data_IF_683736035943
#
_entry.id   IF_683736035943
#
_cell.length_a   1.000
_cell.length_b   1.000
_cell.length_c   1.000
_cell.angle_alpha   90.00
_cell.angle_beta   90.00
_cell.angle_gamma   90.00
#
_symmetry.space_group_name_H-M   'P 1'
#
loop_
_entity.id
_entity.type
_entity.pdbx_description
1 polymer ?
#
# COMPACT_ATOMS: atom_id res chain seq x y z
N UNK A 1 1.70 18.15 12.18
CA UNK A 1 3.09 17.23 11.15
C UNK A 1 2.68 16.27 9.94
N UNK A 2 3.68 16.48 9.47
CA UNK A 2 3.63 15.38 7.38
C UNK A 2 3.35 14.43 8.28
N UNK A 3 2.12 13.44 7.29
CA UNK A 3 1.51 12.31 7.48
C UNK A 3 2.28 11.75 7.52
N UNK A 4 2.42 10.18 8.35
CA UNK A 4 3.55 9.09 8.29
C UNK A 4 2.97 7.66 7.48
N UNK A 5 3.94 7.00 7.07
CA UNK A 5 3.60 5.70 6.92
C UNK A 5 4.64 4.70 7.05
N UNK A 6 4.36 3.58 7.22
CA UNK A 6 5.49 2.52 7.40
C UNK A 6 6.26 2.09 6.02
N UNK A 7 7.49 1.83 6.09
CA UNK A 7 8.42 1.53 4.81
C UNK A 7 7.79 0.14 3.99
N UNK A 8 7.20 -0.47 4.92
CA UNK A 8 6.78 -1.05 4.63
C UNK A 8 5.73 -1.04 3.38
N UNK A 9 5.26 0.24 3.21
CA UNK A 9 4.35 0.94 2.08
C UNK A 9 5.41 0.68 0.86
N UNK A 10 6.62 0.64 0.65
CA UNK A 10 7.69 0.60 -0.61
C UNK A 10 7.94 -1.02 -1.09
N UNK A 11 7.25 -1.94 -0.02
CA UNK A 11 7.67 -3.49 -0.24
C UNK A 11 7.78 -3.48 -1.75
N UNK A 12 8.25 -4.72 -2.75
CA UNK A 12 8.67 -4.55 -3.94
C UNK A 12 9.03 -3.09 -4.96
N UNK A 13 9.12 -2.26 -4.26
CA UNK A 13 9.95 -1.41 -5.15
C UNK A 13 10.85 -1.36 -5.76
N UNK A 14 12.25 -2.02 -5.28
CA UNK A 14 13.61 -1.88 -5.61
C UNK A 14 13.25 -2.91 -6.79
N UNK A 15 12.63 -3.77 -6.56
CA UNK A 15 12.38 -5.17 -7.27
C UNK A 15 11.37 -4.75 -8.95
N UNK A 16 10.49 -4.35 -8.50
CA UNK A 16 9.48 -3.18 -9.60
C UNK A 16 10.13 -2.45 -10.32
N UNK A 17 11.38 -1.22 -9.83
CA UNK A 17 11.81 -0.75 -10.44
C UNK A 17 13.03 -1.09 -11.49
N UNK A 18 13.74 -2.21 -10.81
CA UNK A 18 14.74 -2.60 -11.53
C UNK A 18 13.93 -3.28 -12.82
N UNK A 19 13.15 -4.10 -12.57
CA UNK A 19 12.50 -4.89 -13.67
C UNK A 19 11.68 -4.04 -14.91
N UNK A 20 11.21 -2.46 -14.60
CA UNK A 20 10.91 -1.50 -15.40
C UNK A 20 12.33 -0.76 -15.86
N UNK A 21 13.75 -0.76 -15.68
CA UNK A 21 14.56 -0.46 -16.07
C UNK A 21 15.18 0.95 -15.25
N UNK A 22 14.20 0.91 -14.06
CA UNK A 22 15.07 2.49 -13.63
C UNK A 22 16.22 1.98 -12.47
N UNK A 23 16.86 2.79 -12.27
CA UNK A 23 17.89 3.14 -11.14
C UNK A 23 16.79 3.20 -10.34
N UNK A 24 16.55 2.85 -9.18
CA UNK A 24 15.70 3.11 -8.31
C UNK A 24 16.43 4.08 -6.45
N UNK A 25 17.41 3.59 -6.49
CA UNK A 25 18.54 4.55 -5.54
C UNK A 25 18.82 6.50 -6.13
N UNK A 26 18.94 6.94 -7.63
CA UNK A 26 18.47 7.62 -7.90
C UNK A 26 17.12 8.69 -7.86
N UNK A 27 15.92 7.84 -7.51
CA UNK A 27 14.53 8.53 -7.47
C UNK A 27 14.72 8.28 -5.79
N UNK A 28 14.89 7.59 -4.81
CA UNK A 28 14.82 7.33 -3.54
C UNK A 28 15.27 8.80 -3.36
N UNK A 29 16.67 8.86 -3.83
CA UNK A 29 17.10 10.09 -3.34
C UNK A 29 16.67 11.57 -3.53
N UNK A 30 16.27 11.36 -4.84
CA UNK A 30 15.43 12.74 -5.14
C UNK A 30 14.13 13.32 -4.49
N UNK A 31 13.63 11.95 -3.44
CA UNK A 31 12.52 12.45 -2.56
C UNK A 31 12.92 12.45 -1.38
N UNK A 32 14.41 12.59 -1.12
CA UNK A 32 14.99 12.45 0.21
C UNK A 32 14.73 10.78 0.90
N UNK A 33 15.06 9.75 0.23
CA UNK A 33 14.69 8.66 0.65
C UNK A 33 15.72 7.99 0.77
N UNK A 34 15.85 6.76 1.18
CA UNK A 34 17.00 5.78 0.92
C UNK A 34 17.05 4.33 0.81
N UNK A 35 17.78 3.56 0.15
CA UNK A 35 17.09 2.12 -0.05
C UNK A 35 17.46 1.45 2.00
N UNK A 36 18.53 1.66 2.52
CA UNK A 36 18.72 1.39 4.02
C UNK A 36 17.44 1.88 4.90
N UNK A 37 16.80 2.73 4.40
CA UNK A 37 15.42 3.05 5.15
C UNK A 37 14.12 2.38 4.91
N UNK A 38 14.48 1.31 3.75
CA UNK A 38 12.96 0.46 3.63
C UNK A 38 13.91 -1.36 4.15
N UNK A 39 15.36 -1.05 4.56
CA UNK A 39 15.57 -2.39 5.00
C UNK A 39 14.82 -3.05 6.58
N UNK A 40 14.25 -1.50 7.12
CA UNK A 40 13.38 -1.69 8.08
C UNK A 40 12.21 -1.44 7.79
N UNK A 41 10.83 -2.32 8.00
CA UNK A 41 9.62 -2.02 7.27
C UNK A 41 8.90 -1.21 7.99
N UNK A 42 8.85 -1.46 9.40
CA UNK A 42 8.17 -0.22 10.64
C UNK A 42 8.79 0.33 10.50
N UNK A 43 9.94 1.29 9.82
CA UNK A 43 10.60 2.31 9.97
C UNK A 43 9.31 3.51 9.37
N UNK A 44 8.78 4.48 9.86
CA UNK A 44 8.15 5.80 9.97
C UNK A 44 8.67 6.39 8.75
N UNK A 45 7.83 6.88 7.24
CA UNK A 45 8.95 7.73 6.18
C UNK A 45 7.94 8.49 5.73
N UNK A 46 7.90 9.69 5.63
CA UNK A 46 7.03 10.97 4.95
C UNK A 46 6.25 10.41 3.57
N UNK A 47 4.73 10.38 3.75
CA UNK A 47 3.51 9.97 2.93
C UNK A 47 3.67 10.83 1.37
N UNK A 48 3.94 12.06 1.31
CA UNK A 48 4.32 12.49 0.31
C UNK A 48 5.67 12.59 -0.18
N UNK A 49 6.68 12.00 -0.01
CA UNK A 49 7.94 11.07 -0.18
C UNK A 49 7.55 9.78 -0.83
N UNK A 50 7.01 9.17 -0.33
CA UNK A 50 6.16 8.04 -1.19
C UNK A 50 4.85 8.06 -2.38
N UNK A 51 4.50 9.45 -2.03
CA UNK A 51 3.86 9.20 -3.01
C UNK A 51 4.44 10.25 -4.13
N UNK A 52 5.14 10.91 -4.03
CA UNK A 52 6.51 11.80 -4.52
C UNK A 52 6.93 10.65 -5.85
N UNK A 53 7.36 9.86 -5.16
CA UNK A 53 8.42 8.24 -5.86
C UNK A 53 7.90 7.65 -6.77
N UNK A 54 6.44 7.27 -6.41
CA UNK A 54 5.90 6.49 -6.83
C UNK A 54 4.98 6.80 -8.43
N UNK A 55 4.90 8.18 -8.37
CA UNK A 55 4.50 9.23 -9.36
C UNK A 55 5.45 9.67 -10.49
N UNK A 56 6.63 9.58 -10.05
CA UNK A 56 8.09 9.69 -10.53
C UNK A 56 8.47 8.57 -11.03
N UNK A 57 8.39 7.51 -10.65
CA UNK A 57 8.75 6.35 -11.24
C UNK A 57 7.45 5.73 -12.22
N UNK A 58 6.48 5.76 -12.15
CA UNK A 58 5.47 5.48 -13.57
C UNK A 58 5.89 6.52 -14.31
N UNK A 59 6.02 7.76 -14.32
CA UNK A 59 6.18 8.89 -15.01
C UNK A 59 7.58 8.43 -16.12
N UNK A 60 8.47 8.01 -15.22
CA UNK A 60 9.88 8.01 -15.65
C UNK A 60 9.88 6.44 -16.68
N UNK A 61 9.28 5.42 -16.24
CA UNK A 61 9.25 4.12 -17.25
C UNK A 61 8.33 4.06 -18.02
N UNK A 62 6.94 5.13 -18.11
CA UNK A 62 5.76 5.08 -18.66
C UNK A 62 5.05 3.77 -18.51
N UNK A 63 5.46 3.60 -17.19
CA UNK A 63 4.07 2.24 -17.01
C UNK A 63 3.36 2.82 -15.97
N UNK A 64 1.88 2.73 -16.69
CA UNK A 64 0.93 3.44 -15.66
C UNK A 64 0.35 2.55 -14.78
N UNK A 65 0.50 1.54 -14.68
CA UNK A 65 0.29 0.34 -13.48
C UNK A 65 1.17 -0.11 -12.75
N UNK A 66 2.17 1.62 -12.45
CA UNK A 66 3.36 0.99 -11.61
C UNK A 66 3.05 0.62 -9.92
N UNK A 67 1.71 1.39 -9.60
CA UNK A 67 1.56 0.60 -8.67
C UNK A 67 0.61 -0.32 -7.92
N UNK A 68 0.33 -1.03 -9.02
CA UNK A 68 -0.53 -2.73 -9.30
C UNK A 68 0.31 -3.43 -9.19
N UNK A 69 1.82 -2.90 -9.73
CA UNK A 69 2.60 -4.39 -10.21
C UNK A 69 3.34 -4.14 -8.72
N UNK A 70 3.82 -2.99 -7.89
CA UNK A 70 4.19 -3.34 -6.63
C UNK A 70 2.81 -4.06 -5.60
N UNK A 71 1.91 -4.02 -5.96
CA UNK A 71 0.64 -4.67 -5.39
C UNK A 71 0.80 -6.11 -5.27
N UNK A 72 1.08 -6.46 -6.40
CA UNK A 72 0.95 -7.83 -7.27
C UNK A 72 1.85 -8.71 -6.20
N UNK A 73 2.95 -8.44 -6.10
CA UNK A 73 3.76 -8.75 -5.04
C UNK A 73 3.73 -9.19 -3.63
N UNK A 74 2.54 -8.10 -3.09
CA UNK A 74 2.35 -8.44 -2.03
C UNK A 74 1.91 -9.83 -1.23
N UNK A 75 2.13 -9.62 0.03
CA UNK A 75 1.68 -10.77 0.93
C UNK A 75 1.21 -10.59 2.18
N UNK A 76 0.16 -11.15 2.99
CA UNK A 76 0.05 -11.29 3.99
C UNK A 76 0.74 -10.68 5.24
N UNK A 77 1.81 -10.78 5.65
CA UNK A 77 3.35 -10.88 6.34
C UNK A 77 3.55 -9.17 6.08
N UNK A 78 3.36 -8.69 4.70
CA UNK A 78 3.53 -7.25 4.47
C UNK A 78 2.86 -6.03 5.53
N UNK A 79 1.55 -6.85 6.02
CA UNK A 79 1.04 -6.24 7.20
C UNK A 79 1.45 -6.10 8.44
N UNK A 80 3.12 -6.57 8.75
CA UNK A 80 3.55 -6.79 10.10
C UNK A 80 2.89 -7.19 10.94
N UNK A 81 2.89 -6.91 12.13
CA UNK A 81 2.16 -7.56 13.75
C UNK A 81 0.71 -7.66 13.15
N UNK A 82 0.13 -7.08 12.51
CA UNK A 82 -1.64 -7.35 12.40
C UNK A 82 -1.66 -8.31 11.58
N UNK A 83 -0.51 -8.81 10.81
CA UNK A 83 -1.23 -9.82 10.22
C UNK A 83 -1.36 -11.46 10.55
N UNK A 84 -0.69 -11.63 12.34
CA UNK A 84 -1.42 -12.39 12.69
C UNK A 84 -2.93 -12.61 13.23
N UNK A 85 -2.63 -11.35 13.43
CA UNK A 85 -4.24 -11.18 14.07
C UNK A 85 -5.49 -11.41 12.93
N UNK A 86 -5.21 -10.93 11.46
CA UNK A 86 -5.70 -11.07 10.49
C UNK A 86 -6.14 -12.44 10.16
N UNK A 87 -4.98 -13.36 10.54
CA UNK A 87 -4.78 -14.83 9.95
C UNK A 87 -6.08 -15.53 11.16
N UNK A 88 -6.20 -15.21 11.77
CA UNK A 88 -6.98 -15.53 12.56
C UNK A 88 -8.41 -15.38 12.86
N UNK A 89 -8.73 -14.27 11.78
CA UNK A 89 -10.23 -13.95 11.82
C UNK A 89 -10.96 -15.01 11.22
N UNK A 90 -12.17 -14.87 11.17
CA UNK A 90 -13.35 -16.03 11.27
C UNK A 90 -14.17 -15.65 9.75
N UNK A 91 -13.91 -14.98 9.43
CA UNK A 91 -14.90 -14.29 8.17
C UNK A 91 -13.54 -12.79 7.05
N UNK A 92 -13.78 -12.69 6.13
CA UNK A 92 -13.56 -11.18 5.76
C UNK A 92 -13.89 -10.02 6.69
N UNK A 93 -15.52 -10.35 6.83
CA UNK A 93 -16.00 -8.78 7.34
C UNK A 93 -14.71 -8.50 8.47
N UNK A 94 -14.59 -9.53 9.42
CA UNK A 94 -14.21 -9.59 10.67
C UNK A 94 -12.47 -8.92 10.30
N UNK A 95 -11.86 -9.60 9.41
CA UNK A 95 -10.89 -8.71 8.75
C UNK A 95 -10.73 -7.40 8.68
N UNK A 96 -11.16 -6.72 7.51
CA UNK A 96 -11.63 -6.02 7.21
C UNK A 96 -11.71 -5.21 8.36
N UNK A 97 -12.75 -5.49 9.22
CA UNK A 97 -12.99 -5.12 10.95
C UNK A 97 -11.60 -4.52 11.08
N UNK A 98 -10.97 -5.32 11.34
CA UNK A 98 -9.63 -5.42 12.13
C UNK A 98 -8.83 -4.12 11.29
N UNK A 99 -8.43 -4.42 9.97
CA UNK A 99 -8.19 -3.30 8.73
C UNK A 99 -8.62 -1.74 9.62
N UNK A 100 -9.51 -1.39 9.44
CA UNK A 100 -10.38 -0.52 9.89
C UNK A 100 -9.92 0.08 10.72
N UNK A 101 -9.93 -0.41 12.43
CA UNK A 101 -9.55 -0.69 13.60
C UNK A 101 -8.60 0.12 13.83
N UNK A 102 -7.15 -1.39 13.21
CA UNK A 102 -5.97 -0.29 13.35
C UNK A 102 -4.91 -0.52 12.08
N UNK A 103 -6.06 0.89 11.22
CA UNK A 103 -5.44 1.00 10.63
C UNK A 103 -3.98 2.31 11.00
N UNK A 104 -4.45 2.90 11.59
CA UNK A 104 -2.81 4.13 11.74
C UNK A 104 -1.43 3.52 12.42
N UNK A 105 -1.89 2.02 12.48
CA UNK A 105 -0.43 1.43 12.92
C UNK A 105 0.06 0.88 11.15
N UNK A 106 -0.99 1.09 10.20
CA UNK A 106 -0.12 0.80 8.86
C UNK A 106 -0.04 2.13 8.42
N UNK A 107 -0.94 2.91 8.14
CA UNK A 107 -0.69 4.24 7.18
C UNK A 107 -1.80 5.46 8.08
N UNK A 108 -1.13 6.29 8.37
CA UNK A 108 -1.80 7.31 9.03
C UNK A 108 -2.56 8.31 7.37
N UNK A 109 -2.16 7.89 6.68
CA UNK A 109 -2.98 8.76 5.45
C UNK A 109 -3.92 7.75 4.00
N UNK A 110 -4.23 6.70 4.79
CA UNK A 110 -5.57 5.68 4.57
C UNK A 110 -6.65 6.10 5.11
N UNK A 111 -7.21 6.29 4.82
CA UNK A 111 -8.67 6.08 5.36
C UNK A 111 -9.29 5.24 4.29
N UNK A 112 -9.89 3.97 5.15
CA UNK A 112 -10.61 3.03 4.89
C UNK A 112 -12.24 3.40 5.44
N UNK A 113 -13.24 3.27 4.44
CA UNK A 113 -14.22 3.11 4.97
C UNK A 113 -15.09 1.63 4.52
N UNK A 114 -16.07 1.04 5.21
CA UNK A 114 -16.78 -0.19 4.42
C UNK A 114 -18.01 0.25 4.63
N UNK A 115 -18.61 -0.45 3.64
CA UNK A 115 -20.18 0.20 3.37
C UNK A 115 -20.90 -1.20 3.20
N UNK A 116 -22.29 -1.26 3.62
CA UNK A 116 -22.64 -2.56 3.41
C UNK A 116 -24.42 -1.93 2.43
N UNK A 117 -24.06 -2.01 1.33
CA UNK A 117 -25.15 -1.98 0.48
C UNK A 117 -26.24 -3.15 -0.18
N UNK A 118 -27.07 -3.39 0.41
CA UNK A 118 -27.86 -4.61 0.62
C UNK A 118 -26.65 -6.02 0.43
N UNK A 119 -26.46 -6.75 -0.55
CA UNK A 119 -26.05 -7.97 -0.53
C UNK A 119 -24.22 -7.79 -1.32
N UNK A 120 -24.48 -6.56 -1.56
CA UNK A 120 -23.05 -5.69 -1.71
C UNK A 120 -22.03 -5.10 -0.11
N UNK A 121 -20.61 -5.48 -0.37
CA UNK A 121 -19.88 -4.86 0.50
C UNK A 121 -18.78 -3.53 -0.12
N UNK A 122 -18.90 -2.56 -0.06
CA UNK A 122 -18.22 -1.72 -0.68
C UNK A 122 -17.33 -1.09 0.09
N UNK A 123 -16.04 -1.64 -0.50
CA UNK A 123 -14.57 -0.74 0.48
C UNK A 123 -14.38 0.48 -0.47
N UNK A 124 -14.24 1.71 0.41
CA UNK A 124 -14.13 2.39 -0.07
C UNK A 124 -12.62 3.25 0.19
N UNK A 125 -11.81 3.26 -0.74
CA UNK A 125 -10.04 3.75 0.11
C UNK A 125 -9.48 5.47 -0.35
N UNK A 126 -9.45 6.17 0.38
CA UNK A 126 -8.70 7.37 0.60
C UNK A 126 -7.43 7.96 0.59
N UNK A 127 -6.13 8.10 -0.15
CA UNK A 127 -4.77 8.38 0.22
C UNK A 127 -5.08 9.86 0.04
N UNK A 128 -5.11 10.28 1.59
CA UNK A 128 -4.99 11.29 2.43
C UNK A 128 -3.78 12.07 1.63
N UNK A 129 -3.37 13.23 1.05
CA UNK A 129 -2.46 13.93 0.99
C UNK A 129 -2.83 15.67 0.88
N UNK A 130 -1.49 16.19 1.92
CA UNK A 130 -1.98 17.82 2.20
C UNK A 130 -1.88 18.27 0.44
N UNK A 131 -0.50 17.75 -0.13
CA UNK A 131 -0.03 18.51 -1.05
C UNK A 131 -0.47 18.27 -2.49
N UNK A 132 -1.24 17.36 -2.71
CA UNK A 132 -1.74 16.98 -4.17
C UNK A 132 -3.11 16.46 -4.12
N UNK A 133 -3.73 16.61 -5.41
CA UNK A 133 -5.33 16.24 -5.25
C UNK A 133 -6.19 14.45 -5.53
N UNK A 134 -4.97 14.13 -6.03
CA UNK A 134 -4.97 12.61 -6.05
C UNK A 134 -3.64 11.84 -6.31
N UNK A 135 -2.54 10.95 -6.06
CA UNK A 135 -1.87 9.72 -6.39
C UNK A 135 -2.30 8.46 -7.30
N UNK A 136 -2.43 8.25 -8.69
CA UNK A 136 -2.76 7.52 -9.16
C UNK A 136 -1.97 6.41 -8.77
N UNK A 137 -0.81 6.48 -8.63
CA UNK A 137 -0.06 5.22 -8.21
C UNK A 137 -0.30 4.93 -6.83
N UNK A 138 -0.52 5.42 -6.07
CA UNK A 138 -0.91 5.36 -4.51
C UNK A 138 -1.94 4.69 -4.11
N UNK A 139 -3.13 4.97 -4.41
CA UNK A 139 -4.30 4.98 -4.85
C UNK A 139 -4.29 3.29 -5.69
N UNK A 140 -4.00 3.31 -6.83
CA UNK A 140 -3.76 1.63 -7.02
C UNK A 140 -3.33 0.99 -6.64
N UNK A 141 -1.97 1.19 -5.39
CA UNK A 141 -1.20 0.52 -4.60
C UNK A 141 -2.25 0.13 -3.49
N UNK A 142 -2.59 0.95 -3.38
CA UNK A 142 -3.74 0.57 -2.15
C UNK A 142 -4.78 -0.41 -2.21
N UNK A 143 -5.55 0.07 -3.40
CA UNK A 143 -6.74 -0.96 -3.89
C UNK A 143 -6.17 -2.36 -3.97
N UNK A 144 -4.96 -2.33 -4.77
CA UNK A 144 -4.37 -3.32 -5.17
C UNK A 144 -3.52 -4.45 -4.12
N UNK A 145 -3.13 -3.64 -2.87
CA UNK A 145 -2.93 -4.58 -1.47
C UNK A 145 -4.22 -4.98 -0.81
N UNK A 146 -5.34 -4.18 -0.86
CA UNK A 146 -6.14 -4.61 0.01
C UNK A 146 -7.44 -5.93 -1.26
N UNK A 147 -7.34 -5.36 -2.91
CA UNK A 147 -7.38 -7.31 -2.99
C UNK A 147 -6.93 -8.26 -2.91
N UNK A 148 -5.32 -8.16 -3.02
CA UNK A 148 -4.75 -9.29 -2.86
C UNK A 148 -4.84 -9.64 -0.90
N UNK A 149 -5.09 -8.58 -0.32
CA UNK A 149 -5.39 -9.82 1.38
C UNK A 149 -6.78 -10.41 1.10
N UNK A 150 -7.98 -9.43 0.46
CA UNK A 150 -8.70 -10.50 0.52
C UNK A 150 -9.03 -11.52 -0.44
N UNK A 151 -8.26 -12.13 -1.74
CA UNK A 151 -7.94 -12.95 -1.89
C UNK A 151 -7.09 -14.00 -1.38
N UNK A 152 -6.19 -13.63 -0.53
CA UNK A 152 -5.48 -14.10 0.43
C UNK A 152 -6.07 -14.84 1.28
N UNK A 153 -6.88 -13.79 2.23
CA UNK A 153 -8.42 -14.85 3.39
C UNK A 153 -9.30 -15.28 3.03
N UNK A 154 -9.77 -15.31 1.52
CA UNK A 154 -10.75 -15.99 1.26
C UNK A 154 -10.37 -17.38 0.23
N UNK A 155 -9.45 -16.98 -0.11
CA UNK A 155 -8.33 -18.48 -0.67
C UNK A 155 -8.95 -18.96 -1.71
N UNK A 156 -9.28 -20.43 -2.13
CA UNK A 156 -10.14 -20.53 -3.19
C UNK A 156 -11.94 -20.44 -3.23
N UNK A 157 -12.11 -19.38 -2.18
CA UNK A 157 -13.33 -18.87 -2.70
C UNK A 157 -13.51 -17.55 -3.05
N UNK A 158 -12.47 -16.99 -3.14
CA UNK A 158 -12.18 -15.95 -4.40
C UNK A 158 -12.42 -16.08 -5.99
N UNK A 159 -13.36 -15.66 -6.32
CA UNK A 159 -14.26 -16.02 -8.12
C UNK A 159 -14.44 -14.47 -8.67
#
# INVERSE_FOLDING_TARGET
MPALVRAASLTNYLEVSRHLGLNPHALLAQVGLSAALLEDPNRRIPVASVIALLEASASATRCESFGLRMAELRQLSDFGEISLLLSHQRTLRDALQVIVQYRHLLNDALAIHIEEAGKTVVIREEVINERAPCSRQATELAIGVMMRLCAALLGAHWH
#
